data_IF_926095059599
#
_entry.id   IF_926095059599
#
_cell.length_a   1.000
_cell.length_b   1.000
_cell.length_c   1.000
_cell.angle_alpha   90.00
_cell.angle_beta   90.00
_cell.angle_gamma   90.00
#
_symmetry.space_group_name_H-M   'P 1'
#
loop_
_entity.id
_entity.type
_entity.pdbx_description
1 polymer ?
#
# COMPACT_ATOMS: atom_id res chain seq x y z
N UNK A 1 -11.43 -14.72 22.66
CA UNK A 1 -10.14 -13.88 21.20
C UNK A 1 -9.95 -12.42 22.15
N UNK A 2 -8.69 -12.15 22.36
CA UNK A 2 -8.73 -11.15 23.06
C UNK A 2 -9.10 -9.54 21.68
N UNK A 3 -9.60 -8.52 22.49
CA UNK A 3 -9.97 -7.43 21.80
C UNK A 3 -8.82 -6.43 21.52
N UNK A 4 -8.29 -6.35 19.92
CA UNK A 4 -7.06 -5.17 19.67
C UNK A 4 -7.71 -3.55 19.60
N UNK A 5 -7.60 -2.80 19.81
CA UNK A 5 -7.79 -1.35 19.58
C UNK A 5 -7.06 -1.14 17.87
N UNK A 6 -7.74 -0.51 17.20
CA UNK A 6 -7.42 -0.29 15.44
C UNK A 6 -5.84 -0.16 15.82
N UNK A 7 -5.12 0.65 16.74
CA UNK A 7 -3.72 1.39 16.92
C UNK A 7 -2.77 -0.04 17.44
N UNK A 8 -3.38 -0.66 18.32
CA UNK A 8 -2.44 -1.81 18.55
C UNK A 8 -2.52 -2.84 17.07
N UNK A 9 -3.02 -2.95 16.66
CA UNK A 9 -3.73 -3.50 15.29
C UNK A 9 -2.66 -3.30 14.20
N UNK A 10 -2.39 -1.59 14.28
CA UNK A 10 -1.31 -1.07 12.84
C UNK A 10 -0.15 -1.11 13.59
N UNK A 11 0.04 -1.31 14.80
CA UNK A 11 1.40 -1.10 15.56
C UNK A 11 1.97 -2.91 15.44
N UNK A 12 1.31 -3.79 15.51
CA UNK A 12 1.66 -5.16 15.62
C UNK A 12 1.75 -5.21 14.06
N UNK A 13 1.31 -4.77 13.45
CA UNK A 13 1.35 -5.11 11.31
C UNK A 13 2.44 -4.14 11.27
N UNK A 14 3.27 -3.24 11.93
CA UNK A 14 4.18 -2.30 11.56
C UNK A 14 5.43 -3.33 11.82
N UNK A 15 5.45 -3.78 13.14
CA UNK A 15 6.66 -4.50 13.72
C UNK A 15 6.77 -5.73 12.98
N UNK A 16 5.57 -6.58 12.72
CA UNK A 16 6.11 -7.98 11.75
C UNK A 16 6.67 -7.26 10.31
N UNK A 17 6.41 -6.38 9.63
CA UNK A 17 6.86 -5.93 8.63
C UNK A 17 8.46 -5.41 8.26
N UNK A 18 8.80 -4.37 9.72
CA UNK A 18 9.81 -4.08 9.72
C UNK A 18 10.73 -5.16 10.19
N UNK A 19 10.90 -6.07 10.90
CA UNK A 19 11.42 -7.46 11.65
C UNK A 19 11.64 -8.78 10.28
N UNK A 20 10.48 -8.79 8.97
CA UNK A 20 10.41 -9.21 7.81
C UNK A 20 11.24 -8.88 7.05
N UNK A 21 11.16 -7.58 6.39
CA UNK A 21 11.42 -6.84 5.61
C UNK A 21 12.72 -5.41 6.23
N UNK A 22 13.92 -6.11 6.45
CA UNK A 22 14.97 -4.77 7.34
C UNK A 22 15.33 -3.96 5.75
N UNK A 23 15.12 -4.32 4.86
CA UNK A 23 15.53 -3.31 3.54
C UNK A 23 14.08 -2.52 2.98
N UNK A 24 14.30 -1.43 2.34
CA UNK A 24 13.22 -0.95 1.65
C UNK A 24 13.16 -2.12 0.36
N UNK A 25 11.84 -2.02 -0.14
CA UNK A 25 11.58 -2.73 -1.43
C UNK A 25 10.77 -1.88 -2.49
N UNK A 26 12.06 -1.78 -3.54
CA UNK A 26 11.10 -1.50 -4.95
C UNK A 26 9.78 -2.07 -5.30
N UNK A 27 8.68 -1.35 -5.58
CA UNK A 27 7.61 -2.01 -6.23
C UNK A 27 7.59 -1.23 -7.64
N UNK A 28 7.08 -2.45 -8.81
CA UNK A 28 6.85 -1.99 -9.78
C UNK A 28 5.25 -1.87 -10.02
N UNK A 29 4.46 -0.95 -10.67
CA UNK A 29 2.83 -0.91 -10.69
C UNK A 29 2.39 0.26 -11.53
N UNK A 30 1.13 0.47 -11.91
CA UNK A 30 0.76 1.71 -12.76
C UNK A 30 0.11 2.43 -11.96
N UNK A 31 -0.31 3.96 -12.39
CA UNK A 31 -0.93 4.79 -11.49
C UNK A 31 -1.93 4.58 -11.72
N UNK A 32 -3.58 4.23 -11.44
CA UNK A 32 -4.70 3.90 -11.95
C UNK A 32 -5.41 5.70 -11.61
N UNK A 33 -5.03 6.19 -10.69
CA UNK A 33 -5.95 7.01 -10.12
C UNK A 33 -4.40 8.18 -8.98
N UNK A 34 -4.58 9.71 -9.54
CA UNK A 34 -4.08 10.39 -9.07
C UNK A 34 -5.08 11.66 -8.32
N UNK A 35 -4.90 12.07 -7.15
CA UNK A 35 -6.06 12.88 -6.83
C UNK A 35 -5.33 13.60 -5.56
N UNK A 36 -4.83 15.07 -6.03
CA UNK A 36 -4.29 16.36 -5.30
C UNK A 36 -5.28 16.67 -4.24
N UNK A 37 -4.84 16.30 -2.55
CA UNK A 37 -6.18 17.47 -2.03
C UNK A 37 -5.14 17.54 -0.55
N UNK A 38 -5.14 19.18 -0.30
CA UNK A 38 -4.65 19.59 1.19
C UNK A 38 -3.15 19.55 1.17
N UNK A 39 -2.53 19.41 -0.53
CA UNK A 39 -1.36 19.78 -0.27
C UNK A 39 -0.75 18.26 -0.30
N UNK A 40 -1.16 17.34 -0.87
CA UNK A 40 -0.74 15.71 -0.69
C UNK A 40 -1.35 15.13 -1.83
N UNK A 41 -0.71 14.25 -2.54
CA UNK A 41 -1.11 13.60 -3.84
C UNK A 41 -1.53 11.87 -3.61
N UNK A 42 -2.98 11.50 -3.45
CA UNK A 42 -3.38 10.29 -3.16
C UNK A 42 -3.48 9.30 -4.43
N UNK A 43 -2.77 8.39 -4.54
CA UNK A 43 -2.58 7.41 -5.75
C UNK A 43 -3.04 6.47 -5.38
N UNK A 44 -4.08 5.90 -6.13
CA UNK A 44 -4.36 4.43 -6.36
C UNK A 44 -3.14 3.57 -7.65
N UNK A 45 -2.84 2.41 -6.86
CA UNK A 45 -1.80 1.92 -7.60
C UNK A 45 -2.42 0.30 -7.78
N UNK A 46 -2.19 0.23 -9.38
CA UNK A 46 -2.39 -1.41 -9.38
C UNK A 46 -1.53 -1.82 -10.75
N UNK A 47 -1.88 -3.37 -10.45
CA UNK A 47 -1.06 -3.99 -11.50
C UNK A 47 -1.66 -4.86 -12.33
N UNK A 48 -1.42 -4.75 -13.96
CA UNK A 48 -2.04 -5.96 -14.92
C UNK A 48 -1.21 -7.04 -14.54
N UNK A 49 -2.30 -7.59 -15.30
CA UNK A 49 -1.88 -9.21 -15.88
C UNK A 49 -1.11 -8.30 -16.89
N UNK A 50 0.18 -9.57 -17.37
CA UNK A 50 0.99 -8.93 -18.49
C UNK A 50 0.42 -9.45 -19.65
N UNK A 51 -0.54 -10.29 -20.13
CA UNK A 51 -1.42 -10.77 -21.24
C UNK A 51 -3.13 -10.53 -21.24
N UNK A 52 -3.48 -9.68 -20.95
CA UNK A 52 -4.96 -9.25 -20.27
C UNK A 52 -4.85 -7.94 -19.45
N UNK A 53 -5.88 -6.59 -19.51
CA UNK A 53 -6.25 -5.98 -18.77
C UNK A 53 -6.75 -6.08 -17.57
N UNK A 54 -6.65 -7.12 -17.20
CA UNK A 54 -7.06 -7.82 -15.78
C UNK A 54 -6.31 -7.09 -14.84
N UNK A 55 -6.53 -6.45 -13.63
CA UNK A 55 -5.91 -6.30 -12.32
C UNK A 55 -5.89 -7.09 -11.51
N UNK A 56 -4.57 -7.42 -11.29
CA UNK A 56 -3.94 -8.77 -10.66
C UNK A 56 -3.69 -8.31 -9.02
N UNK A 57 -3.26 -7.12 -9.02
CA UNK A 57 -3.34 -6.55 -7.43
C UNK A 57 -3.43 -5.15 -7.27
N UNK A 58 -3.59 -4.82 -6.78
CA UNK A 58 -4.05 -2.81 -5.92
C UNK A 58 -3.54 -2.48 -4.24
N UNK A 59 -2.52 -1.23 -4.44
CA UNK A 59 -2.56 -0.62 -3.26
C UNK A 59 -3.09 1.15 -3.38
N UNK A 60 -2.78 1.71 -2.35
CA UNK A 60 -2.86 2.82 -2.02
C UNK A 60 -1.45 3.29 -1.84
N UNK A 61 -1.39 4.34 -2.05
CA UNK A 61 0.16 5.66 -2.10
C UNK A 61 -0.68 7.06 -1.48
N UNK A 62 0.53 7.31 -0.99
CA UNK A 62 0.85 9.07 -0.66
C UNK A 62 1.82 9.75 -1.06
N UNK A 63 1.80 10.69 -1.88
CA UNK A 63 3.17 11.82 -2.00
C UNK A 63 2.99 12.89 -0.86
N UNK A 64 3.54 13.11 -0.12
CA UNK A 64 3.78 14.27 1.49
C UNK A 64 3.77 15.42 0.56
#
# INVERSE_FOLDING_TARGET
MEKHTLYELNEYVRRIIALNLPDPLWVSCEIAQANEARGHCFLGLVQKDSDSDEITAQAEGVIW
#
